data_IF_759184089181
#
_entry.id   IF_759184089181
#
_cell.length_a   1.000
_cell.length_b   1.000
_cell.length_c   1.000
_cell.angle_alpha   90.00
_cell.angle_beta   90.00
_cell.angle_gamma   90.00
#
_symmetry.space_group_name_H-M   'P 1'
#
loop_
_entity.id
_entity.type
_entity.pdbx_description
1 polymer ?
#
# COMPACT_ATOMS: atom_id res chain seq x y z
N UNK A 1 -4.26 28.00 -28.55
CA UNK A 1 -3.53 28.04 -27.27
C UNK A 1 -3.49 26.19 -26.84
N UNK A 2 -2.02 25.95 -27.51
CA UNK A 2 -1.56 24.30 -27.40
C UNK A 2 -0.85 24.21 -25.61
N UNK A 3 -1.45 23.46 -24.95
CA UNK A 3 -0.66 23.14 -24.13
C UNK A 3 -0.37 21.10 -24.40
N UNK A 4 0.26 20.55 -25.34
CA UNK A 4 1.29 19.44 -25.42
C UNK A 4 2.59 19.46 -24.39
N UNK A 5 1.89 19.27 -22.98
CA UNK A 5 3.72 19.04 -22.45
C UNK A 5 3.84 17.90 -21.39
N UNK A 6 4.14 16.80 -22.02
CA UNK A 6 5.16 15.94 -20.79
C UNK A 6 4.39 15.01 -19.76
N UNK A 7 4.03 14.08 -21.07
CA UNK A 7 4.03 12.37 -20.43
C UNK A 7 5.10 11.65 -20.87
N UNK A 8 6.26 11.92 -20.35
CA UNK A 8 7.45 11.32 -20.05
C UNK A 8 7.38 10.06 -18.68
N UNK A 9 6.78 9.20 -18.92
CA UNK A 9 6.88 8.40 -18.19
C UNK A 9 7.54 6.94 -18.22
N UNK A 10 8.87 7.77 -17.42
CA UNK A 10 10.00 7.46 -17.23
C UNK A 10 10.02 5.83 -16.16
N UNK A 11 9.86 4.62 -17.02
CA UNK A 11 9.49 3.72 -16.31
C UNK A 11 10.73 3.11 -15.83
N UNK A 12 11.68 4.11 -15.05
CA UNK A 12 13.11 3.44 -14.44
C UNK A 12 13.43 3.38 -12.82
N UNK A 13 12.10 3.87 -12.37
CA UNK A 13 12.72 4.13 -10.76
C UNK A 13 12.76 2.69 -10.06
N UNK A 14 14.23 2.25 -10.16
CA UNK A 14 14.49 1.50 -9.88
C UNK A 14 13.97 1.32 -8.40
N UNK A 15 13.07 -0.19 -8.16
CA UNK A 15 12.43 -1.15 -7.01
C UNK A 15 14.36 -0.74 -6.32
N UNK A 16 14.27 -0.70 -5.23
CA UNK A 16 15.35 -1.23 -3.91
C UNK A 16 16.46 -0.26 -3.87
N UNK A 17 16.28 0.85 -3.17
CA UNK A 17 17.27 1.78 -3.00
C UNK A 17 16.50 2.59 -2.40
N UNK A 18 16.09 2.35 -0.94
CA UNK A 18 15.87 3.40 0.29
C UNK A 18 16.39 2.91 1.25
N UNK A 19 17.14 3.56 1.72
CA UNK A 19 18.47 3.95 2.86
C UNK A 19 18.18 3.02 3.70
N UNK A 20 19.07 2.57 4.93
CA UNK A 20 19.15 1.76 5.88
C UNK A 20 18.48 2.68 7.24
N UNK A 21 17.52 3.01 6.83
CA UNK A 21 16.38 3.38 7.71
C UNK A 21 16.25 1.82 8.88
N UNK A 22 16.25 2.21 10.29
CA UNK A 22 15.99 0.60 11.10
C UNK A 22 14.84 0.14 9.98
N UNK A 23 15.24 -1.32 9.51
CA UNK A 23 14.24 -1.95 9.09
C UNK A 23 13.13 -2.27 9.56
N UNK A 24 11.52 -1.74 9.33
CA UNK A 24 10.08 -2.17 10.01
C UNK A 24 10.31 -3.73 9.87
N UNK A 25 10.74 -4.18 11.35
CA UNK A 25 10.59 -6.42 10.88
C UNK A 25 9.61 -6.23 10.43
N UNK A 26 9.69 -7.81 9.75
CA UNK A 26 8.39 -8.04 9.08
C UNK A 26 7.11 -8.41 9.85
N UNK A 27 7.75 -8.88 10.80
CA UNK A 27 6.74 -8.83 12.31
C UNK A 27 5.80 -7.44 12.40
N UNK A 28 6.11 -6.30 12.33
CA UNK A 28 6.00 -5.43 12.37
C UNK A 28 4.96 -4.90 11.19
N UNK A 29 5.70 -5.16 10.21
CA UNK A 29 5.14 -4.84 8.99
C UNK A 29 4.17 -5.81 8.65
N UNK A 30 3.82 -7.43 8.92
CA UNK A 30 2.82 -7.80 8.92
C UNK A 30 1.57 -7.60 9.95
N UNK A 31 1.60 -7.07 11.15
CA UNK A 31 1.08 -6.46 11.82
C UNK A 31 0.09 -5.11 11.25
N UNK A 32 0.94 -4.40 10.99
CA UNK A 32 0.63 -2.89 10.31
C UNK A 32 -0.34 -3.27 9.07
N UNK A 33 -0.16 -3.96 8.69
CA UNK A 33 -0.51 -4.70 7.34
C UNK A 33 -2.29 -5.18 7.79
N UNK A 34 -2.00 -5.99 8.38
CA UNK A 34 -3.13 -6.27 9.27
C UNK A 34 -4.00 -5.57 9.47
N UNK A 35 -3.44 -4.70 10.18
CA UNK A 35 -4.68 -3.49 10.32
C UNK A 35 -4.71 -2.40 9.29
N UNK A 36 -4.02 -2.06 8.23
CA UNK A 36 -4.34 -1.44 7.54
C UNK A 36 -5.49 -2.11 6.46
N UNK A 37 -5.65 -3.50 6.51
CA UNK A 37 -6.56 -4.13 5.81
C UNK A 37 -8.36 -4.30 6.94
N UNK A 38 -8.24 -4.19 8.00
CA UNK A 38 -8.98 -3.69 8.99
C UNK A 38 -9.74 -2.68 8.31
N UNK A 39 -8.88 -2.20 8.44
CA UNK A 39 -8.93 -0.17 8.34
C UNK A 39 -9.96 0.04 7.02
N UNK A 40 -9.30 -0.63 6.17
CA UNK A 40 -9.88 -0.61 4.48
C UNK A 40 -11.34 -1.15 4.47
N UNK A 41 -11.61 -2.68 4.96
CA UNK A 41 -12.78 -3.23 5.45
C UNK A 41 -13.79 -2.31 6.13
N UNK A 42 -13.60 -1.37 6.67
CA UNK A 42 -14.79 -0.77 7.47
C UNK A 42 -13.80 0.54 8.54
N UNK A 43 -14.18 1.25 7.70
CA UNK A 43 -14.20 2.88 7.47
C UNK A 43 -14.21 2.95 8.99
N UNK A 44 -15.52 2.68 9.72
CA UNK A 44 -15.66 3.18 11.18
C UNK A 44 -14.61 2.33 11.73
N UNK A 45 -13.47 1.87 11.45
CA UNK A 45 -12.16 0.56 11.99
C UNK A 45 -11.15 1.72 11.28
N UNK A 46 -11.39 2.33 10.85
CA UNK A 46 -10.39 3.35 10.35
C UNK A 46 -8.83 3.56 11.59
N UNK A 47 -8.11 3.31 11.28
CA UNK A 47 -6.86 3.46 12.56
C UNK A 47 -5.90 4.56 11.80
N UNK A 48 -5.60 5.87 12.71
CA UNK A 48 -4.63 6.82 12.38
C UNK A 48 -3.35 5.91 12.60
N UNK A 49 -2.53 6.75 12.18
CA UNK A 49 -0.48 6.24 12.05
C UNK A 49 -0.54 6.25 14.04
N UNK A 50 -1.53 7.03 14.86
CA UNK A 50 -1.53 7.14 16.32
C UNK A 50 -1.54 5.83 16.88
N UNK A 51 -2.90 5.56 16.58
CA UNK A 51 -3.51 4.25 16.55
C UNK A 51 -2.99 3.40 16.59
N UNK A 52 -2.51 3.42 15.19
CA UNK A 52 -1.39 1.80 14.98
C UNK A 52 -0.27 1.87 15.82
N UNK A 53 0.33 2.60 16.52
CA UNK A 53 1.31 3.38 17.19
C UNK A 53 1.20 2.60 18.82
N UNK A 54 -0.15 2.97 19.01
CA UNK A 54 -0.91 2.72 20.61
C UNK A 54 -1.09 1.01 20.18
N UNK A 55 -1.68 0.41 19.47
CA UNK A 55 -1.51 -1.14 19.14
C UNK A 55 -0.29 -1.78 19.22
N UNK A 56 0.68 -1.18 18.91
CA UNK A 56 2.21 -1.87 18.97
C UNK A 56 2.70 -1.52 19.98
N UNK A 57 2.43 -1.01 20.84
CA UNK A 57 2.61 -0.86 21.97
C UNK A 57 1.67 -1.64 23.46
N UNK A 58 1.12 -2.04 22.51
CA UNK A 58 -0.19 -2.86 23.29
C UNK A 58 0.57 -4.68 23.07
N UNK A 59 0.86 -4.61 21.98
CA UNK A 59 1.98 -5.74 21.59
C UNK A 59 3.05 -6.40 21.86
N UNK A 60 4.00 -4.91 22.52
CA UNK A 60 4.77 -4.77 23.10
C UNK A 60 4.45 -5.56 24.44
N UNK A 61 3.78 -4.69 25.16
CA UNK A 61 3.38 -5.46 26.33
C UNK A 61 2.38 -6.49 26.87
N UNK A 62 2.36 -7.24 25.94
CA UNK A 62 1.89 -8.89 25.33
C UNK A 62 3.27 -9.50 25.35
N UNK A 63 4.06 -9.11 24.64
CA UNK A 63 5.49 -9.51 24.75
C UNK A 63 5.47 -10.33 22.95
N UNK A 64 4.92 -10.03 22.66
CA UNK A 64 4.57 -10.29 21.17
C UNK A 64 5.60 -9.49 19.87
N UNK A 65 6.17 -8.42 20.33
CA UNK A 65 6.97 -7.69 19.95
C UNK A 65 7.89 -6.76 21.12
N UNK A 66 9.24 -6.56 20.67
CA UNK A 66 10.11 -5.54 21.52
C UNK A 66 10.22 -4.27 21.40
N UNK A 67 9.64 -3.46 22.67
CA UNK A 67 9.52 -2.13 22.46
C UNK A 67 10.39 -1.50 21.57
N UNK A 68 11.88 -1.59 21.43
CA UNK A 68 12.60 -0.96 20.84
C UNK A 68 12.67 -1.00 19.26
N UNK A 69 12.05 -2.14 18.48
CA UNK A 69 11.68 -2.50 17.61
C UNK A 69 10.09 -1.15 17.32
N UNK A 70 9.51 -0.62 18.18
CA UNK A 70 8.42 0.03 17.63
C UNK A 70 8.67 1.44 16.78
N UNK A 71 8.02 1.92 15.64
CA UNK A 71 9.16 2.50 14.83
C UNK A 71 7.82 4.05 15.19
N UNK A 72 8.25 5.13 15.61
CA UNK A 72 7.49 6.84 15.78
C UNK A 72 6.36 6.33 14.26
N UNK A 73 5.39 7.78 15.03
CA UNK A 73 4.28 8.01 14.62
C UNK A 73 4.49 8.73 12.77
N UNK A 74 5.48 9.23 12.83
CA UNK A 74 5.80 9.55 11.15
C UNK A 74 6.31 8.51 10.44
N UNK A 75 7.08 7.91 10.66
CA UNK A 75 7.12 6.41 10.45
C UNK A 75 5.82 5.47 9.80
N UNK A 76 5.85 5.09 10.34
CA UNK A 76 4.00 4.94 10.60
C UNK A 76 3.57 5.93 9.37
N UNK A 77 3.17 6.58 9.27
CA UNK A 77 2.53 7.85 9.05
C UNK A 77 3.07 7.34 7.21
N UNK A 78 4.37 7.58 7.24
CA UNK A 78 4.99 7.44 5.75
C UNK A 78 4.79 6.24 5.60
N UNK A 79 4.90 5.05 5.93
CA UNK A 79 4.48 3.72 6.04
C UNK A 79 2.73 3.13 5.17
N UNK A 80 2.13 4.17 6.04
CA UNK A 80 0.79 3.86 5.28
C UNK A 80 0.60 4.34 3.70
N UNK A 81 1.39 5.75 3.95
CA UNK A 81 1.30 6.36 2.79
C UNK A 81 1.73 5.62 1.44
N UNK A 82 3.17 4.74 1.56
CA UNK A 82 3.68 4.33 0.75
C UNK A 82 2.90 2.88 0.54
N UNK A 83 2.26 2.21 1.48
CA UNK A 83 1.44 1.08 1.21
C UNK A 83 -0.14 1.37 0.52
N UNK A 84 -0.62 2.71 1.00
CA UNK A 84 -1.89 3.23 0.21
C UNK A 84 -1.47 3.06 -1.54
N UNK A 85 -0.82 3.88 -1.40
CA UNK A 85 0.04 4.32 -3.45
C UNK A 85 0.33 2.87 -3.70
N UNK A 86 1.18 1.93 -3.40
CA UNK A 86 0.76 0.49 -3.91
C UNK A 86 0.28 -0.21 -4.39
N UNK A 87 -1.30 0.14 -3.30
CA UNK A 87 -2.71 -0.73 -3.23
C UNK A 87 -3.02 0.27 -4.48
N UNK A 88 -3.25 1.41 -4.63
CA UNK A 88 -4.32 2.14 -5.17
C UNK A 88 -3.11 1.78 -7.29
N UNK A 89 -1.86 1.77 -7.02
CA UNK A 89 -1.84 1.06 -8.30
C UNK A 89 -1.60 -0.36 -8.71
N UNK A 90 -1.70 -1.01 -7.67
CA UNK A 90 -2.18 -1.76 -8.26
C UNK A 90 -3.63 -2.67 -8.45
N UNK A 91 -4.95 -1.72 -8.08
CA UNK A 91 -6.32 -1.75 -8.58
C UNK A 91 -6.13 -1.00 -9.78
N UNK A 92 -5.38 -0.01 -9.87
CA UNK A 92 -5.56 0.14 -11.13
C UNK A 92 -4.98 -0.69 -12.52
N UNK A 93 -4.04 -1.42 -11.92
CA UNK A 93 -3.62 -1.93 -12.97
C UNK A 93 -4.33 -3.28 -13.48
N UNK A 94 -4.96 -3.55 -12.18
CA UNK A 94 -6.30 -4.79 -12.46
C UNK A 94 -7.25 -4.16 -13.31
N UNK A 95 -7.56 -3.10 -13.07
CA UNK A 95 -8.53 -2.32 -13.97
C UNK A 95 -8.42 -2.50 -15.10
N UNK A 96 -6.84 -2.06 -16.07
CA UNK A 96 -6.74 -1.82 -17.18
C UNK A 96 -7.06 -3.17 -17.89
N UNK A 97 -6.40 -4.52 -17.01
CA UNK A 97 -6.43 -5.91 -17.35
C UNK A 97 -7.50 -6.38 -17.63
N UNK A 98 -8.75 -5.99 -16.83
CA UNK A 98 -10.15 -6.67 -16.76
C UNK A 98 -10.58 -5.55 -17.70
N UNK A 99 -10.87 -4.64 -18.27
CA UNK A 99 -10.69 -3.53 -19.33
C UNK A 99 -10.49 -4.12 -20.50
N UNK A 100 -8.88 -4.64 -20.94
CA UNK A 100 -8.26 -5.04 -21.85
C UNK A 100 -9.34 -6.95 -22.19
N UNK A 101 -9.22 -7.57 -21.03
CA UNK A 101 -9.90 -8.75 -21.37
C UNK A 101 -11.65 -9.29 -21.68
N UNK A 102 -12.08 -7.69 -21.31
CA UNK A 102 -13.83 -7.38 -21.72
C UNK A 102 -14.08 -7.16 -23.59
N UNK A 103 -12.46 -6.60 -23.71
CA UNK A 103 -12.78 -6.12 -25.15
C UNK A 103 -12.31 -7.31 -26.03
N UNK A 104 -11.75 -7.92 -25.72
CA UNK A 104 -11.18 -9.50 -25.97
C UNK A 104 -12.42 -10.24 -26.15
N UNK A 105 -13.53 -10.51 -25.05
CA UNK A 105 -14.75 -11.35 -25.87
C UNK A 105 -15.61 -11.24 -26.83
N UNK A 106 -15.91 -9.55 -27.13
CA UNK A 106 -16.47 -9.06 -27.70
C UNK A 106 -16.22 -9.19 -29.27
N UNK A 107 -15.27 -9.83 -29.88
CA UNK A 107 -14.91 -9.98 -31.20
C UNK A 107 -15.21 -11.20 -32.10
N UNK A 108 -15.30 -12.22 -30.83
CA UNK A 108 -15.39 -13.52 -30.84
C UNK A 108 -17.07 -14.00 -31.28
N UNK A 109 -18.16 -12.96 -30.76
CA UNK A 109 -19.48 -13.03 -30.73
C UNK A 109 -20.44 -12.82 -32.36
N UNK A 110 -19.55 -12.09 -33.28
CA UNK A 110 -20.23 -12.17 -34.73
C UNK A 110 -19.30 -12.84 -35.88
N UNK A 111 -20.12 -14.22 -35.68
CA UNK A 111 -20.04 -15.19 -37.10
C UNK A 111 -20.69 -15.74 -36.93
N UNK A 112 -21.94 -15.50 -37.47
CA UNK A 112 -22.77 -16.53 -37.85
C UNK A 112 -23.84 -15.93 -39.38
#
# INVERSE_FOLDING_TARGET
>A
MTFLNGWALKENQKLTQHEPTKKITEEINSLLETMFHTSTANPQQKMSAQQMQEELFLCAAHGEIEADNIPKIITIANWISELSKKWKTAMAMRFIEEAESSKASNMSGFSK
#
